data_IF_491249979367
#
_entry.id   IF_491249979367
#
_cell.length_a   1.000
_cell.length_b   1.000
_cell.length_c   1.000
_cell.angle_alpha   90.00
_cell.angle_beta   90.00
_cell.angle_gamma   90.00
#
_symmetry.space_group_name_H-M   'P 1'
#
loop_
_entity.id
_entity.type
_entity.pdbx_description
1 polymer ?
#
# COMPACT_ATOMS: atom_id res chain seq x y z
N UNK A 1 49.87 6.70 39.96
CA UNK A 1 49.23 7.52 40.76
C UNK A 1 48.74 8.56 40.44
N UNK A 2 47.25 8.56 40.48
CA UNK A 2 46.42 9.84 40.64
C UNK A 2 45.03 9.23 39.64
N UNK A 3 44.09 8.69 40.71
CA UNK A 3 42.76 8.64 40.87
C UNK A 3 42.33 9.82 40.39
N UNK A 4 41.51 9.91 39.16
CA UNK A 4 40.12 10.94 39.40
C UNK A 4 39.05 10.36 38.87
N UNK A 5 38.19 9.76 39.10
CA UNK A 5 36.69 9.09 39.31
C UNK A 5 35.94 10.41 38.31
N UNK A 6 35.00 9.95 37.09
CA UNK A 6 33.71 10.31 37.06
C UNK A 6 32.59 9.70 37.03
N UNK A 7 32.03 9.71 38.30
CA UNK A 7 30.18 10.07 38.44
C UNK A 7 29.72 9.67 37.28
N UNK A 8 28.63 8.28 37.80
CA UNK A 8 27.35 8.41 36.92
C UNK A 8 26.21 8.82 36.83
N UNK A 9 25.98 9.52 35.27
CA UNK A 9 25.00 9.97 35.50
C UNK A 9 23.28 9.32 35.60
N UNK A 10 23.31 9.65 36.61
CA UNK A 10 21.44 8.49 36.70
C UNK A 10 20.31 10.35 36.74
N UNK A 11 19.52 9.39 35.40
CA UNK A 11 18.18 10.03 35.69
C UNK A 11 17.92 11.01 34.88
N UNK A 12 17.43 10.84 34.09
CA UNK A 12 15.95 11.92 33.72
C UNK A 12 14.42 10.76 33.11
N UNK A 13 13.90 11.11 34.53
CA UNK A 13 12.45 10.34 34.57
C UNK A 13 11.83 10.90 33.48
N UNK A 14 11.27 10.72 32.05
CA UNK A 14 10.56 11.39 31.47
C UNK A 14 8.57 10.80 32.28
N UNK A 15 8.30 11.93 32.15
CA UNK A 15 6.58 11.91 32.72
C UNK A 15 5.55 11.16 31.73
N UNK A 16 5.68 9.88 32.56
CA UNK A 16 4.15 8.96 31.63
C UNK A 16 2.75 9.81 32.15
N UNK A 17 1.94 10.31 30.79
CA UNK A 17 0.59 10.33 31.09
C UNK A 17 -0.22 9.92 30.02
N UNK A 18 -0.85 8.87 30.17
CA UNK A 18 -2.17 8.64 30.12
C UNK A 18 -3.26 8.59 30.54
N UNK A 19 -4.05 8.83 31.14
CA UNK A 19 -4.70 8.55 32.30
C UNK A 19 -6.35 7.60 31.43
N UNK A 20 -6.02 6.47 32.15
CA UNK A 20 -7.62 5.81 31.91
C UNK A 20 -8.70 6.13 32.19
N UNK A 21 -9.70 6.39 31.14
CA UNK A 21 -11.07 6.54 31.94
C UNK A 21 -11.67 5.37 31.38
N UNK A 22 -11.42 3.99 32.51
CA UNK A 22 -12.72 3.03 32.25
C UNK A 22 -14.01 3.92 33.12
N UNK A 23 -15.43 4.07 32.84
CA UNK A 23 -16.19 4.37 33.29
C UNK A 23 -17.62 2.50 32.98
N UNK A 24 -17.73 2.37 33.82
CA UNK A 24 -18.44 0.87 33.99
C UNK A 24 -19.60 1.08 33.58
N UNK A 25 -20.31 0.49 32.52
CA UNK A 25 -21.50 -0.04 32.02
C UNK A 25 -22.24 -1.55 32.49
N UNK A 26 -23.01 -1.52 33.17
CA UNK A 26 -23.63 -3.01 33.62
C UNK A 26 -24.81 -3.18 32.71
N UNK A 27 -24.31 -4.35 32.21
CA UNK A 27 -25.94 -4.70 31.09
C UNK A 27 -25.83 -5.99 31.41
N UNK A 28 -26.74 -6.89 32.12
CA UNK A 28 -26.94 -8.00 32.19
C UNK A 28 -27.25 -9.09 30.70
N UNK A 29 -26.55 -10.53 31.29
CA UNK A 29 -26.71 -11.53 29.81
C UNK A 29 -28.38 -11.60 29.61
N UNK A 30 -28.73 -11.95 27.99
CA UNK A 30 -29.62 -12.79 28.02
C UNK A 30 -29.68 -13.04 26.90
N UNK A 31 -29.99 -15.04 26.27
CA UNK A 31 -29.33 -15.31 24.91
C UNK A 31 -30.69 -15.44 24.07
N UNK A 32 -29.96 -15.20 22.68
CA UNK A 32 -31.28 -15.16 21.86
C UNK A 32 -30.26 -15.96 20.56
N UNK A 33 -30.97 -17.17 20.12
CA UNK A 33 -30.66 -17.88 19.19
C UNK A 33 -30.40 -17.16 17.74
N UNK A 34 -29.87 -17.26 16.85
CA UNK A 34 -30.42 -17.31 15.26
C UNK A 34 -30.11 -16.59 14.27
N UNK A 35 -29.52 -16.96 13.12
CA UNK A 35 -30.03 -16.60 12.07
C UNK A 35 -29.62 -15.19 11.65
N UNK A 36 -28.85 -14.93 10.67
CA UNK A 36 -28.41 -15.60 9.39
C UNK A 36 -27.82 -14.50 8.48
N UNK A 37 -26.70 -14.83 7.25
CA UNK A 37 -26.33 -13.80 6.14
C UNK A 37 -26.46 -12.41 5.94
N UNK A 38 -25.54 -12.29 6.00
CA UNK A 38 -25.20 -10.79 4.64
C UNK A 38 -25.08 -9.47 5.08
N UNK A 39 -24.62 -8.40 4.82
CA UNK A 39 -23.05 -8.00 3.68
C UNK A 39 -22.62 -7.02 4.41
N UNK A 40 -21.78 -6.44 4.02
CA UNK A 40 -20.80 -6.10 2.73
C UNK A 40 -19.60 -6.09 3.02
N UNK A 41 -18.65 -6.36 2.18
CA UNK A 41 -18.17 -6.59 0.63
C UNK A 41 -17.89 -5.04 -0.03
N UNK A 42 -16.64 -4.38 1.11
CA UNK A 42 -15.65 -3.54 0.38
C UNK A 42 -14.47 -4.35 0.03
N UNK A 43 -14.93 -5.26 -0.97
CA UNK A 43 -13.59 -5.98 -1.87
C UNK A 43 -14.02 -5.42 -3.47
N UNK A 44 -13.29 -4.59 -3.37
CA UNK A 44 -12.93 -3.80 -4.49
C UNK A 44 -12.32 -4.72 -5.65
N UNK A 45 -13.13 -5.62 -6.84
CA UNK A 45 -12.81 -6.57 -7.58
C UNK A 45 -11.45 -7.18 -8.09
N UNK A 46 -11.22 -7.68 -7.62
CA UNK A 46 -10.27 -8.78 -8.27
C UNK A 46 -10.79 -10.39 -8.51
N UNK A 47 -10.93 -11.17 -9.40
CA UNK A 47 -11.56 -11.97 -9.89
C UNK A 47 -10.44 -13.15 -9.28
N UNK A 48 -10.63 -13.95 -8.27
CA UNK A 48 -9.89 -14.69 -7.21
C UNK A 48 -9.11 -15.21 -8.29
N UNK A 49 -8.67 -15.90 -9.20
CA UNK A 49 -8.13 -16.80 -10.47
C UNK A 49 -6.63 -15.76 -10.80
N UNK A 50 -6.86 -14.50 -10.41
CA UNK A 50 -5.83 -13.54 -10.85
C UNK A 50 -4.83 -13.56 -9.97
N UNK A 51 -5.08 -13.58 -8.20
CA UNK A 51 -4.27 -13.51 -7.54
C UNK A 51 -2.98 -14.33 -7.31
N UNK A 52 -3.48 -16.21 -7.59
CA UNK A 52 -2.93 -17.16 -7.68
C UNK A 52 -1.46 -16.73 -8.08
N UNK A 53 -1.47 -15.97 -9.48
CA UNK A 53 0.08 -15.92 -10.64
C UNK A 53 0.35 -14.68 -10.60
N UNK A 54 0.25 -14.05 -9.48
CA UNK A 54 1.01 -12.21 -8.96
C UNK A 54 2.06 -12.66 -8.33
N UNK A 55 3.15 -12.57 -9.12
CA UNK A 55 4.91 -12.44 -8.50
C UNK A 55 4.29 -11.78 -6.80
N UNK A 56 5.22 -12.30 -6.06
CA UNK A 56 5.20 -12.19 -4.63
C UNK A 56 5.55 -10.83 -4.54
N UNK A 57 6.26 -10.65 -4.80
CA UNK A 57 6.49 -8.65 -4.90
C UNK A 57 6.03 -7.61 -5.21
N UNK A 58 5.25 -8.14 -6.38
CA UNK A 58 3.96 -7.27 -6.61
C UNK A 58 2.87 -7.34 -4.94
N UNK A 59 2.42 -8.47 -4.88
CA UNK A 59 1.77 -9.11 -3.93
C UNK A 59 1.77 -8.33 -2.51
N UNK A 60 3.44 -7.90 -2.31
CA UNK A 60 3.85 -7.27 -1.18
C UNK A 60 3.40 -6.16 -1.50
N UNK A 61 3.72 -5.15 -2.54
CA UNK A 61 3.84 -4.19 -3.06
C UNK A 61 2.19 -3.80 -2.58
N UNK A 62 1.61 -4.39 -2.98
CA UNK A 62 -0.01 -4.14 -3.28
C UNK A 62 -0.50 -4.11 -1.58
N UNK A 63 -0.05 -5.57 -0.39
CA UNK A 63 -0.10 -5.53 0.89
C UNK A 63 0.24 -4.07 1.24
N UNK A 64 1.43 -3.26 1.20
CA UNK A 64 2.14 -2.38 1.45
C UNK A 64 1.14 -1.07 1.51
N UNK A 65 0.76 -0.98 0.38
CA UNK A 65 -0.67 0.16 -0.34
C UNK A 65 -1.64 -0.22 0.48
N UNK A 66 -2.06 -1.00 1.13
CA UNK A 66 -3.52 -1.02 2.00
C UNK A 66 -3.10 -0.45 3.18
N UNK A 67 -1.68 -0.59 3.60
CA UNK A 67 -1.54 -0.32 5.03
C UNK A 67 -1.55 1.22 4.91
N UNK A 68 -1.15 2.09 3.74
CA UNK A 68 -1.03 3.50 3.88
C UNK A 68 -2.43 4.38 4.26
N UNK A 69 -2.65 5.84 4.51
CA UNK A 69 -3.37 6.59 4.62
C UNK A 69 -4.22 6.71 3.47
N UNK A 70 -5.55 7.47 3.00
CA UNK A 70 -5.98 7.47 2.22
C UNK A 70 -5.11 8.30 1.04
N UNK A 71 -4.81 9.18 1.41
CA UNK A 71 -4.03 10.48 0.98
C UNK A 71 -2.70 10.11 0.17
N UNK A 72 -2.23 8.90 0.74
CA UNK A 72 -0.76 8.13 0.55
C UNK A 72 -0.67 6.99 -0.64
N UNK A 73 -1.89 6.31 -0.49
CA UNK A 73 -2.42 5.25 -1.25
C UNK A 73 -2.24 5.37 -2.76
N UNK A 74 -1.88 4.55 -3.77
CA UNK A 74 -1.38 4.10 -4.47
C UNK A 74 -3.08 4.05 -5.39
N UNK A 75 -3.54 4.60 -6.26
CA UNK A 75 -5.27 4.62 -6.70
C UNK A 75 -5.11 3.26 -7.39
N UNK A 76 -4.52 2.57 -8.02
CA UNK A 76 -4.46 1.14 -8.61
C UNK A 76 -2.89 0.66 -9.21
N UNK A 77 -3.39 -0.95 -9.58
CA UNK A 77 -1.89 -1.32 -9.99
C UNK A 77 -2.98 -2.27 -11.25
N UNK A 78 -1.98 -2.01 -12.37
CA UNK A 78 -2.50 -2.40 -13.74
C UNK A 78 -1.35 -3.17 -13.96
N UNK A 79 -1.86 -4.34 -14.62
CA UNK A 79 -0.51 -5.53 -15.26
C UNK A 79 -0.77 -5.27 -17.12
N UNK A 80 0.26 -5.53 -17.64
CA UNK A 80 0.18 -4.69 -19.64
C UNK A 80 0.75 -6.22 -19.48
N UNK A 81 1.04 -6.21 -21.21
CA UNK A 81 2.03 -6.68 -22.03
C UNK A 81 3.02 -5.45 -22.42
N UNK A 82 4.05 -5.19 -22.15
CA UNK A 82 4.61 -4.24 -23.04
C UNK A 82 6.47 -5.06 -23.03
N UNK A 83 6.65 -4.98 -24.42
CA UNK A 83 8.09 -4.86 -25.30
C UNK A 83 7.83 -6.62 -24.95
N UNK A 84 6.60 -6.67 -25.50
CA UNK A 84 6.70 -9.02 -25.04
C UNK A 84 7.00 -9.26 -23.31
N UNK A 85 7.15 -8.45 -22.53
CA UNK A 85 7.11 -8.56 -21.44
C UNK A 85 6.30 -8.35 -20.28
N UNK A 86 5.76 -9.18 -19.23
CA UNK A 86 4.61 -8.43 -18.20
C UNK A 86 4.91 -7.75 -17.41
N UNK A 87 4.33 -6.72 -17.59
CA UNK A 87 5.32 -5.36 -16.27
C UNK A 87 3.85 -4.52 -15.72
N UNK A 88 3.86 -4.20 -14.13
CA UNK A 88 3.16 -3.69 -13.33
C UNK A 88 3.21 -2.03 -13.01
N UNK A 89 1.98 -1.22 -13.82
CA UNK A 89 1.52 0.04 -14.03
C UNK A 89 1.03 0.62 -12.28
N UNK A 90 1.93 1.30 -11.84
CA UNK A 90 1.63 1.77 -10.29
C UNK A 90 0.52 2.98 -10.33
N UNK A 91 -0.62 3.36 -10.19
CA UNK A 91 -0.78 5.07 -10.39
C UNK A 91 -0.30 5.19 -8.68
N UNK A 92 -0.28 6.58 -8.40
CA UNK A 92 0.67 7.00 -7.00
C UNK A 92 -1.13 7.65 -7.19
N UNK A 93 -0.90 8.30 -5.52
CA UNK A 93 -2.09 9.04 -5.01
C UNK A 93 -2.03 10.11 -5.57
N UNK A 94 -1.53 10.91 -6.36
CA UNK A 94 -1.27 12.64 -6.74
C UNK A 94 -0.25 12.73 -8.45
N UNK A 95 -0.85 12.95 -9.00
CA UNK A 95 -0.41 13.49 -10.09
C UNK A 95 0.87 14.14 -10.73
N UNK A 96 1.19 15.07 -9.43
CA UNK A 96 2.85 15.24 -9.02
C UNK A 96 4.03 14.37 -9.03
N UNK A 97 3.65 12.96 -8.44
CA UNK A 97 3.94 11.70 -7.86
C UNK A 97 4.31 11.19 -9.36
N UNK A 98 5.54 10.16 -9.33
CA UNK A 98 5.75 9.49 -10.77
C UNK A 98 4.89 8.54 -10.59
N UNK A 99 4.50 8.01 -11.93
CA UNK A 99 3.26 6.58 -11.90
C UNK A 99 4.13 5.35 -12.11
N UNK A 100 4.58 4.71 -11.33
CA UNK A 100 5.96 3.70 -11.19
C UNK A 100 5.77 2.26 -12.10
N UNK A 101 6.33 1.05 -12.83
CA UNK A 101 6.43 0.66 -14.02
C UNK A 101 7.14 -0.48 -13.18
N UNK A 102 7.21 -1.42 -13.06
CA UNK A 102 8.01 -2.80 -12.33
C UNK A 102 8.15 -3.80 -13.52
N UNK A 103 8.81 -4.74 -13.52
CA UNK A 103 8.62 -6.21 -14.18
C UNK A 103 8.26 -6.92 -13.25
N UNK A 104 8.68 -8.40 -13.66
CA UNK A 104 7.89 -9.30 -12.61
C UNK A 104 9.12 -9.82 -11.46
N UNK A 105 10.32 -8.86 -11.38
CA UNK A 105 10.63 -9.45 -10.47
C UNK A 105 10.93 -8.31 -9.35
N UNK A 106 10.06 -6.77 -9.36
CA UNK A 106 9.73 -6.08 -9.34
C UNK A 106 11.01 -4.71 -9.41
N UNK A 107 11.59 -4.85 -10.49
CA UNK A 107 12.52 -4.22 -10.68
C UNK A 107 12.15 -2.95 -11.11
N UNK A 108 12.63 -1.62 -10.59
CA UNK A 108 11.64 -0.67 -11.45
C UNK A 108 12.65 -0.33 -13.13
N UNK A 109 11.73 -0.21 -13.71
CA UNK A 109 11.66 0.10 -15.14
C UNK A 109 11.41 1.62 -15.48
N UNK A 110 11.01 2.54 -14.72
CA UNK A 110 10.69 4.03 -15.42
C UNK A 110 9.23 4.72 -14.92
N UNK A 111 9.36 5.32 -15.22
CA UNK A 111 8.02 6.18 -14.88
C UNK A 111 7.68 7.06 -16.04
N UNK A 112 6.12 6.46 -16.52
CA UNK A 112 6.22 6.28 -18.53
C UNK A 112 4.95 8.15 -17.95
N UNK A 113 4.16 8.48 -16.81
CA UNK A 113 3.95 9.48 -16.72
C UNK A 113 3.62 10.18 -14.96
N UNK A 114 2.85 11.10 -14.82
CA UNK A 114 3.10 11.88 -13.77
C UNK A 114 4.36 12.66 -13.18
N UNK A 115 4.68 13.57 -12.09
CA UNK A 115 5.47 14.39 -11.85
C UNK A 115 4.92 15.37 -12.12
N UNK A 116 5.47 16.58 -11.42
CA UNK A 116 4.95 17.64 -11.59
C UNK A 116 4.55 18.27 -12.97
N UNK A 117 5.16 18.38 -14.34
CA UNK A 117 5.24 18.70 -15.87
C UNK A 117 4.28 16.94 -15.90
N UNK A 118 3.91 16.32 -15.72
CA UNK A 118 2.93 14.94 -16.06
C UNK A 118 3.66 13.91 -16.91
N UNK A 119 4.83 14.28 -17.47
CA UNK A 119 6.00 13.57 -18.45
C UNK A 119 6.19 12.40 -17.43
N UNK A 120 6.41 11.98 -16.82
CA UNK A 120 7.52 11.17 -16.13
C UNK A 120 8.82 11.31 -15.89
N UNK A 121 9.38 10.03 -15.57
CA UNK A 121 11.16 10.53 -15.50
C UNK A 121 11.47 10.41 -17.06
N UNK A 122 11.38 10.24 -18.26
CA UNK A 122 11.74 9.91 -19.18
C UNK A 122 12.51 8.56 -19.86
N UNK A 123 11.84 7.68 -18.86
CA UNK A 123 12.59 6.38 -19.34
C UNK A 123 11.79 5.36 -19.89
N UNK A 124 10.62 5.74 -20.18
CA UNK A 124 9.50 4.70 -20.61
C UNK A 124 8.76 5.93 -21.70
N UNK A 125 8.79 6.70 -22.44
CA UNK A 125 8.30 7.43 -23.62
C UNK A 125 7.18 6.77 -24.40
N UNK A 126 7.34 5.19 -24.96
CA UNK A 126 6.56 4.99 -26.13
C UNK A 126 5.99 4.04 -24.94
N UNK A 127 5.54 4.02 -23.42
CA UNK A 127 4.86 2.95 -22.62
C UNK A 127 3.11 3.17 -22.98
N UNK A 128 2.74 4.34 -22.98
CA UNK A 128 1.39 3.91 -23.28
C UNK A 128 1.15 3.56 -24.58
N UNK A 129 1.83 3.69 -25.74
CA UNK A 129 1.72 3.38 -27.20
C UNK A 129 1.77 2.07 -27.36
N UNK A 130 2.72 1.46 -26.73
CA UNK A 130 3.14 0.37 -26.89
C UNK A 130 2.95 -0.90 -26.10
N UNK A 131 2.49 -0.69 -24.64
CA UNK A 131 1.41 -1.38 -23.49
C UNK A 131 0.34 -1.97 -24.13
N UNK A 132 -0.37 -3.04 -23.89
CA UNK A 132 -1.06 -3.97 -24.58
C UNK A 132 -1.46 -4.59 -22.97
N UNK A 133 -2.67 -5.38 -23.29
CA UNK A 133 -3.38 -6.45 -22.75
C UNK A 133 -3.63 -5.96 -20.98
N UNK A 134 -4.30 -4.78 -21.10
CA UNK A 134 -4.23 -4.39 -20.05
C UNK A 134 -4.90 -5.30 -19.24
N UNK A 135 -4.40 -5.17 -17.45
CA UNK A 135 -5.46 -6.29 -16.62
C UNK A 135 -5.56 -5.40 -15.38
N UNK A 136 -6.49 -4.85 -14.84
CA UNK A 136 -6.56 -4.61 -13.14
C UNK A 136 -6.22 -5.88 -12.51
N UNK A 137 -4.95 -4.91 -11.54
CA UNK A 137 -5.08 -6.30 -10.77
C UNK A 137 -5.06 -5.69 -9.06
N UNK A 138 -5.79 -4.53 -8.87
CA UNK A 138 -5.84 -4.21 -7.37
C UNK A 138 -6.24 -2.48 -7.62
N UNK A 139 -6.91 -1.70 -6.94
CA UNK A 139 -7.36 -0.80 -6.79
C UNK A 139 -8.70 -0.40 -7.81
N UNK A 140 -9.27 0.91 -8.06
CA UNK A 140 -10.40 1.24 -8.71
C UNK A 140 -9.96 1.39 -10.32
N UNK A 141 -11.05 0.62 -11.56
CA UNK A 141 -10.94 0.78 -12.58
C UNK A 141 -10.44 2.41 -13.42
N UNK A 142 -10.13 2.40 -14.10
CA UNK A 142 -9.73 3.84 -14.90
C UNK A 142 -11.15 4.51 -15.42
#
# INVERSE_FOLDING_TARGET
MIKLAFIPVLIVLSCGSVKSNQSPSKSDSLIVAEQTAKAKNDSLYTPAGLQEKLPTCIKNKIDSFKLKEVHEKPQRVTAYTYKGKKVYYVVMACCDFFNEVYDDKCNFLGSPDGGFTGQGDGKLPDFFKEATNEKLIWGTPK
#
